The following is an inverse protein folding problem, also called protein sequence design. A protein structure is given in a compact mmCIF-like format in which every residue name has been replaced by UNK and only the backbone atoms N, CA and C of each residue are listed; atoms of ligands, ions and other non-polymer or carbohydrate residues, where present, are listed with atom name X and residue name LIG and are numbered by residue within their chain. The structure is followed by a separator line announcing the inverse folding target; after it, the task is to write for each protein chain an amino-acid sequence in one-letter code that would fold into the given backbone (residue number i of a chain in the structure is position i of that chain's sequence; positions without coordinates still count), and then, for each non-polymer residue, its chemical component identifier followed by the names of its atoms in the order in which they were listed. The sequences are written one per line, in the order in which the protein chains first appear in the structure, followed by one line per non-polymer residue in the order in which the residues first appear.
data_IF_990966886566
#
_entry.id   IF_990966886566
#
_cell.length_a   1.000
_cell.length_b   1.000
_cell.length_c   1.000
_cell.angle_alpha   90.00
_cell.angle_beta   90.00
_cell.angle_gamma   90.00
#
_symmetry.space_group_name_H-M   'P 1'
#
loop_
_entity.id
_entity.type
_entity.pdbx_description
1 polymer ?
#
# COMPACT_ATOMS: atom_id res chain seq x y z
N UNK A 1 -13.57 12.13 -27.56
CA UNK A 1 -12.24 11.48 -26.74
C UNK A 1 -12.11 12.73 -25.56
N UNK A 2 -12.55 13.79 -25.32
CA UNK A 2 -12.12 14.47 -24.33
C UNK A 2 -13.25 14.31 -23.01
N UNK A 3 -14.41 13.59 -23.17
CA UNK A 3 -14.77 13.15 -21.60
C UNK A 3 -14.45 11.67 -21.50
N UNK A 4 -13.54 10.93 -22.43
CA UNK A 4 -13.04 9.57 -21.59
C UNK A 4 -11.50 9.95 -20.71
N UNK A 5 -11.16 11.07 -21.31
CA UNK A 5 -10.14 11.17 -20.43
C UNK A 5 -10.12 11.93 -19.59
N UNK A 6 -11.31 13.05 -19.45
CA UNK A 6 -11.53 13.66 -18.01
C UNK A 6 -12.02 12.59 -17.46
N UNK A 7 -13.02 11.43 -16.86
CA UNK A 7 -13.31 10.80 -16.25
C UNK A 7 -12.11 9.93 -15.85
N UNK A 8 -11.18 9.78 -16.56
CA UNK A 8 -10.00 8.71 -16.55
C UNK A 8 -8.97 9.24 -15.35
N UNK A 9 -9.46 10.67 -15.61
CA UNK A 9 -8.67 11.82 -14.73
C UNK A 9 -9.28 11.75 -13.21
N UNK A 10 -10.64 11.75 -13.36
CA UNK A 10 -11.59 11.65 -12.10
C UNK A 10 -10.92 10.48 -11.07
N UNK A 11 -11.25 9.23 -11.35
CA UNK A 11 -11.08 7.74 -10.89
C UNK A 11 -9.37 8.08 -10.34
N UNK A 12 -8.19 8.47 -11.49
CA UNK A 12 -7.15 8.04 -10.56
C UNK A 12 -6.56 9.90 -10.04
N UNK A 13 -7.71 10.30 -9.62
CA UNK A 13 -7.38 11.59 -8.58
C UNK A 13 -7.78 11.22 -7.02
N UNK A 14 -9.38 10.63 -7.30
CA UNK A 14 -10.15 10.38 -6.31
C UNK A 14 -9.41 8.67 -5.63
N UNK A 15 -8.92 7.78 -6.45
CA UNK A 15 -7.87 6.58 -5.78
C UNK A 15 -6.42 6.98 -5.40
N UNK A 16 -6.22 8.70 -5.59
CA UNK A 16 -4.94 9.04 -5.06
C UNK A 16 -5.36 9.91 -3.39
N UNK A 17 -6.45 10.52 -3.58
CA UNK A 17 -6.97 11.29 -2.53
C UNK A 17 -6.92 10.34 -1.58
N UNK A 18 -7.97 9.25 -1.63
CA UNK A 18 -8.13 7.67 -0.84
C UNK A 18 -6.82 7.36 -0.37
N UNK A 19 -6.08 7.23 -1.36
CA UNK A 19 -4.41 5.87 -0.99
C UNK A 19 -3.60 7.47 0.43
N UNK A 20 -3.60 8.55 -0.04
CA UNK A 20 -3.31 9.43 0.75
C UNK A 20 -3.59 9.48 2.38
N UNK A 21 -4.96 9.26 2.62
CA UNK A 21 -5.93 9.80 3.53
C UNK A 21 -5.48 8.06 4.18
N UNK A 22 -5.74 7.16 3.18
CA UNK A 22 -5.22 5.42 4.48
C UNK A 22 -3.92 6.35 4.58
N UNK A 23 -2.34 6.23 4.17
CA UNK A 23 -1.70 6.72 4.31
C UNK A 23 -1.13 7.34 5.75
N UNK A 24 -1.91 8.50 5.82
CA UNK A 24 -2.09 9.50 6.62
C UNK A 24 -2.33 8.73 8.48
N UNK A 25 -3.87 7.99 7.71
CA UNK A 25 -4.29 7.71 8.56
C UNK A 25 -3.39 6.49 9.66
N UNK A 26 -2.95 5.45 8.52
CA UNK A 26 -1.76 4.82 8.65
C UNK A 26 -0.76 5.08 10.05
N UNK A 27 -0.09 6.37 9.26
CA UNK A 27 1.06 6.97 10.09
C UNK A 27 0.59 7.95 11.56
N UNK A 28 -0.49 8.18 11.63
CA UNK A 28 -1.09 8.98 12.76
C UNK A 28 -1.76 7.61 13.71
N UNK A 29 -2.00 6.37 13.52
CA UNK A 29 -2.57 5.32 14.48
C UNK A 29 -1.37 4.59 14.53
N UNK A 30 -0.10 4.43 13.93
CA UNK A 30 1.21 3.28 14.07
C UNK A 30 1.60 3.23 15.31
N UNK A 31 1.16 4.28 16.62
CA UNK A 31 1.42 4.45 17.45
C UNK A 31 2.60 5.34 17.48
N UNK A 32 3.11 6.18 16.49
CA UNK A 32 4.08 6.92 16.82
C UNK A 32 3.59 8.48 17.25
N UNK A 33 2.76 8.78 16.71
CA UNK A 33 2.45 10.20 16.60
C UNK A 33 1.44 10.25 17.90
N UNK A 34 0.37 8.97 17.42
CA UNK A 34 -0.56 8.45 18.70
C UNK A 34 -0.67 7.78 19.62
N UNK A 35 -0.15 7.58 20.58
CA UNK A 35 0.09 6.62 21.02
C UNK A 35 -1.08 5.91 21.35
N UNK A 36 -1.32 4.44 21.08
CA UNK A 36 -2.17 3.20 21.34
C UNK A 36 -2.34 3.42 22.52
N UNK A 37 -1.69 3.76 23.98
CA UNK A 37 -2.54 3.61 24.88
C UNK A 37 -3.66 4.60 25.16
N UNK A 38 -3.23 6.20 24.46
CA UNK A 38 -5.13 6.81 24.17
C UNK A 38 -6.10 5.95 23.42
N UNK A 39 -5.63 4.86 22.11
CA UNK A 39 -6.83 4.93 21.57
C UNK A 39 -7.70 3.61 22.11
N UNK A 40 -7.08 2.58 22.54
CA UNK A 40 -7.89 1.30 22.95
C UNK A 40 -7.40 0.99 24.85
N UNK A 41 -6.26 1.18 25.31
CA UNK A 41 -5.84 1.69 26.53
C UNK A 41 -4.72 1.09 27.34
N UNK A 42 -4.37 2.35 28.46
CA UNK A 42 -3.24 3.08 28.89
C UNK A 42 -2.45 1.53 29.16
N UNK A 43 -2.74 0.22 29.51
CA UNK A 43 -1.84 -0.91 29.33
C UNK A 43 -1.42 -1.86 28.40
N UNK A 44 -2.74 -1.74 27.03
CA UNK A 44 -2.21 -2.13 25.72
C UNK A 44 -0.76 -2.19 25.17
N UNK A 45 -0.10 -3.09 24.84
CA UNK A 45 1.01 -3.83 24.04
C UNK A 45 0.50 -4.47 22.95
N UNK A 46 0.41 -3.74 22.00
CA UNK A 46 0.18 -4.30 20.34
C UNK A 46 1.00 -5.75 20.14
N UNK A 47 0.61 -6.80 20.08
CA UNK A 47 0.83 -7.69 19.62
C UNK A 47 1.65 -7.70 18.53
N UNK A 48 2.64 -8.18 18.26
CA UNK A 48 3.74 -8.46 17.18
C UNK A 48 2.85 -8.63 15.44
N UNK A 49 1.99 -9.57 16.13
CA UNK A 49 0.91 -10.49 14.95
C UNK A 49 0.32 -10.00 14.77
N UNK A 50 -0.14 -8.90 15.70
CA UNK A 50 -1.70 -7.91 15.29
C UNK A 50 -0.86 -7.24 14.23
N UNK A 51 0.29 -6.16 15.01
CA UNK A 51 1.19 -5.44 13.70
C UNK A 51 1.32 -6.06 12.01
N UNK A 52 1.51 -7.18 12.03
CA UNK A 52 1.86 -8.05 11.31
C UNK A 52 0.36 -7.76 9.93
N UNK A 53 -0.52 -8.14 10.49
CA UNK A 53 -1.63 -8.25 10.55
C UNK A 53 -2.38 -6.94 9.80
N UNK A 54 -2.38 -5.80 10.75
CA UNK A 54 -2.77 -4.41 9.87
C UNK A 54 -1.72 -4.27 9.09
N UNK A 55 -0.52 -4.45 9.10
CA UNK A 55 0.60 -3.93 8.14
C UNK A 55 0.09 -4.73 6.72
N UNK A 56 -0.07 -5.93 6.63
CA UNK A 56 -0.91 -6.43 5.49
C UNK A 56 -1.97 -6.14 4.94
N UNK A 57 -2.77 -5.87 5.74
CA UNK A 57 -4.45 -5.25 5.59
C UNK A 57 -4.19 -3.86 5.14
N UNK A 58 -3.46 -2.81 5.45
CA UNK A 58 -3.34 -1.71 4.62
C UNK A 58 -2.54 -2.04 2.99
N UNK A 59 -1.69 -2.83 2.97
CA UNK A 59 -1.42 -3.19 2.08
C UNK A 59 -1.87 -3.80 1.07
N UNK A 60 -3.48 -4.69 1.49
CA UNK A 60 -3.73 -5.00 0.58
C UNK A 60 -5.00 -4.60 0.15
N UNK A 61 -5.28 -3.43 0.99
CA UNK A 61 -6.69 -2.46 0.71
C UNK A 61 -6.34 -1.72 -0.05
N UNK A 62 -4.97 -1.17 -0.42
CA UNK A 62 -4.22 0.28 -1.23
C UNK A 62 -4.25 -0.80 -2.69
N UNK A 63 -3.05 -1.97 -2.77
CA UNK A 63 -2.84 -2.28 -3.78
C UNK A 63 -3.61 -3.31 -4.85
N UNK A 64 -4.83 -3.86 -4.07
CA UNK A 64 -5.63 -4.40 -4.87
C UNK A 64 -6.30 -3.57 -5.60
N UNK A 65 -7.19 -2.51 -5.09
CA UNK A 65 -7.91 -1.51 -5.65
C UNK A 65 -6.87 -0.62 -6.87
N UNK A 66 -5.67 -0.39 -6.74
CA UNK A 66 -4.35 -0.10 -7.70
C UNK A 66 -4.54 -0.79 -8.67
N UNK A 67 -4.64 -2.29 -8.64
CA UNK A 67 -4.09 -3.18 -9.64
C UNK A 67 -5.41 -3.31 -10.16
N UNK A 68 -6.60 -3.14 -9.67
CA UNK A 68 -8.30 -3.45 -10.57
C UNK A 68 -8.22 -2.19 -11.41
N UNK A 69 -7.89 -0.62 -10.56
CA UNK A 69 -7.70 0.28 -11.75
C UNK A 69 -6.96 0.66 -13.23
N UNK A 70 -5.86 -0.39 -12.50
CA UNK A 70 -4.80 -0.32 -13.89
C UNK A 70 -5.23 -1.67 -14.91
N UNK A 71 -5.67 -2.62 -14.39
CA UNK A 71 -6.13 -3.41 -15.38
C UNK A 71 -7.46 -2.42 -16.25
N UNK A 72 -8.09 -1.38 -15.50
CA UNK A 72 -9.82 -1.20 -16.41
C UNK A 72 -8.90 0.03 -17.16
N UNK A 73 -7.95 0.11 -17.38
CA UNK A 73 -7.06 1.75 -18.12
C UNK A 73 -7.39 2.84 -17.16
N UNK A 74 -8.34 2.66 -15.94
CA UNK A 74 -7.88 3.74 -15.79
C UNK A 74 -6.93 4.42 -14.91
N UNK A 75 -6.19 3.92 -14.42
CA UNK A 75 -4.87 4.51 -13.84
C UNK A 75 -3.25 3.87 -15.04
N UNK A 76 -2.55 4.18 -14.93
CA UNK A 76 -1.45 3.81 -15.64
C UNK A 76 -0.54 3.06 -14.67
N UNK A 77 0.00 2.25 -15.91
CA UNK A 77 1.18 1.04 -15.36
C UNK A 77 1.85 1.73 -13.84
N UNK A 78 2.43 2.16 -14.51
CA UNK A 78 3.79 3.11 -13.59
C UNK A 78 3.85 3.30 -12.11
N UNK A 79 1.81 4.14 -11.79
CA UNK A 79 1.59 4.68 -10.93
C UNK A 79 1.31 3.23 -9.81
N UNK A 80 1.11 1.97 -10.31
CA UNK A 80 1.27 0.97 -9.76
C UNK A 80 2.07 0.49 -8.85
N UNK A 81 3.61 0.77 -9.56
CA UNK A 81 5.08 0.90 -9.10
C UNK A 81 5.10 1.65 -8.16
N UNK A 82 4.53 2.77 -7.80
CA UNK A 82 5.13 3.64 -7.53
C UNK A 82 4.53 3.96 -5.87
N UNK A 83 2.68 3.36 -6.19
CA UNK A 83 2.41 3.37 -4.83
C UNK A 83 2.50 2.02 -4.16
N UNK A 84 2.99 1.40 -5.05
CA UNK A 84 3.91 0.06 -3.97
C UNK A 84 5.00 0.50 -3.60
N UNK A 85 5.64 1.41 -3.99
CA UNK A 85 7.13 1.66 -2.97
C UNK A 85 6.34 2.49 -2.04
N UNK A 86 5.30 3.48 -2.31
CA UNK A 86 5.37 4.24 -1.20
C UNK A 86 4.21 3.60 0.07
N UNK A 87 3.52 3.06 0.08
CA UNK A 87 3.08 2.19 0.98
C UNK A 87 4.27 1.21 1.47
N UNK A 88 5.40 0.53 0.69
CA UNK A 88 6.16 -0.03 1.19
C UNK A 88 6.90 0.78 2.32
N UNK A 89 7.11 2.05 1.74
CA UNK A 89 7.95 2.73 2.72
C UNK A 89 7.59 3.41 4.16
N UNK A 90 5.74 4.00 3.86
CA UNK A 90 5.00 4.10 4.92
C UNK A 90 4.81 2.48 5.88
N UNK A 91 4.89 1.70 5.37
CA UNK A 91 4.63 0.56 6.54
C UNK A 91 6.20 0.07 7.50
N UNK A 92 7.47 0.40 6.31
CA UNK A 92 8.54 0.18 6.89
C UNK A 92 8.99 0.90 8.02
N UNK A 93 8.57 2.20 7.74
CA UNK A 93 8.84 3.72 8.94
C UNK A 93 7.74 3.01 9.94
N UNK A 94 6.55 3.08 10.05
CA UNK A 94 5.68 2.30 10.92
C UNK A 94 6.84 1.45 12.22
N UNK A 95 7.29 0.59 11.56
CA UNK A 95 8.14 -0.55 12.11
C UNK A 95 9.94 -0.17 13.01
N UNK A 96 9.97 1.42 12.72
CA UNK A 96 10.94 1.82 13.18
C UNK A 96 10.79 1.96 14.89
N UNK A 97 11.82 1.73 15.73
CA UNK A 97 12.37 1.84 16.80
C UNK A 97 11.47 3.02 17.47
N UNK A 98 10.93 3.69 18.48
CA UNK A 98 10.40 4.88 19.24
C UNK A 98 11.42 5.60 20.14
N UNK A 99 12.04 4.47 21.02
CA UNK A 99 13.14 5.16 21.99
C UNK A 99 13.77 3.61 21.82
N UNK A 100 15.30 4.60 22.35
CA UNK A 100 16.64 3.50 22.69
C UNK A 100 16.67 3.15 23.80
N UNK A 101 15.84 3.61 25.13
CA UNK A 101 16.36 3.64 26.29
C UNK A 101 15.39 2.53 27.08
N UNK A 102 14.86 1.58 26.86
CA UNK A 102 14.43 0.67 27.22
C UNK A 102 14.70 -0.83 27.44
N UNK A 103 15.20 -1.05 28.09
CA UNK A 103 16.46 -2.28 28.74
C UNK A 103 15.73 -3.39 27.92
N UNK A 104 16.72 -3.91 27.09
CA UNK A 104 17.40 -5.30 27.08
C UNK A 104 16.05 -6.53 26.22
N UNK A 105 14.87 -6.33 26.36
CA UNK A 105 13.70 -7.36 26.07
C UNK A 105 13.49 -6.95 24.65
N UNK A 106 13.20 -5.72 24.30
CA UNK A 106 13.35 -5.89 23.02
C UNK A 106 14.46 -5.52 22.22
N UNK A 107 15.60 -6.28 22.11
CA UNK A 107 16.80 -5.51 21.13
C UNK A 107 16.71 -6.13 19.99
N UNK A 108 15.91 -7.49 19.80
CA UNK A 108 15.54 -8.20 18.79
C UNK A 108 14.79 -7.25 17.70
N UNK A 109 13.63 -6.79 17.88
CA UNK A 109 13.17 -5.87 17.47
C UNK A 109 13.52 -4.86 16.48
N UNK A 110 14.60 -4.45 17.16
CA UNK A 110 16.08 -3.21 15.73
C UNK A 110 15.97 -3.62 14.46
N UNK A 111 15.88 -4.96 14.58
CA UNK A 111 16.54 -5.33 13.22
C UNK A 111 15.32 -6.08 12.41
N UNK A 112 13.63 -5.89 13.11
CA UNK A 112 12.64 -6.17 12.02
C UNK A 112 12.04 -4.84 10.92
N UNK A 113 12.85 -4.23 11.25
CA UNK A 113 12.63 -3.00 10.09
C UNK A 113 13.29 -3.54 8.91
N UNK A 114 14.46 -4.42 8.83
CA UNK A 114 15.35 -4.77 7.78
C UNK A 114 14.41 -5.97 7.24
N UNK A 115 13.72 -6.95 7.79
CA UNK A 115 13.10 -8.16 6.98
C UNK A 115 11.99 -7.01 6.05
N UNK A 116 11.18 -6.22 6.88
CA UNK A 116 9.98 -5.61 6.38
C UNK A 116 10.51 -4.87 5.23
N UNK A 117 11.78 -3.95 5.68
CA UNK A 117 12.09 -3.21 4.18
C UNK A 117 12.16 -3.85 2.89
N UNK A 118 12.92 -5.19 3.04
CA UNK A 118 13.51 -5.92 2.31
C UNK A 118 12.26 -6.92 1.60
N UNK A 119 11.15 -7.40 2.64
CA UNK A 119 9.85 -7.70 1.53
C UNK A 119 9.10 -6.84 0.67
N UNK A 120 9.09 -5.36 1.42
CA UNK A 120 8.45 -4.33 0.60
C UNK A 120 9.49 -4.00 -0.88
N UNK A 121 10.74 -3.52 -0.70
CA UNK A 121 11.74 -3.52 -1.92
C UNK A 121 11.66 -5.15 -2.85
N UNK A 122 11.28 -6.55 -2.09
CA UNK A 122 11.03 -7.11 -3.35
C UNK A 122 9.60 -7.19 -4.09
N UNK A 123 8.75 -6.76 -3.29
CA UNK A 123 7.45 -6.59 -3.71
C UNK A 123 7.35 -5.21 -4.81
N UNK A 124 8.07 -3.96 -4.35
CA UNK A 124 8.53 -3.38 -5.35
C UNK A 124 8.96 -3.55 -6.97
N UNK A 125 9.95 -4.48 -6.68
CA UNK A 125 10.87 -4.54 -8.06
C UNK A 125 9.82 -6.04 -8.53
N UNK A 126 9.03 -6.95 -7.65
CA UNK A 126 8.24 -7.75 -8.19
C UNK A 126 7.15 -7.12 -9.09
N UNK A 127 6.56 -5.94 -8.68
CA UNK A 127 5.62 -5.33 -9.26
C UNK A 127 6.02 -4.57 -10.30
N UNK A 128 7.69 -4.16 -10.56
CA UNK A 128 7.85 -3.60 -11.32
C UNK A 128 7.76 -4.45 -13.02
N UNK A 129 8.54 -6.02 -13.03
CA UNK A 129 8.94 -7.08 -13.96
C UNK A 129 7.47 -7.48 -14.23
N UNK A 130 5.97 -7.71 -13.66
CA UNK A 130 5.55 -8.54 -13.32
C UNK A 130 4.33 -7.26 -14.23
N UNK A 131 3.94 -5.98 -13.59
CA UNK A 131 2.85 -5.29 -13.76
C UNK A 131 3.25 -4.25 -15.11
N UNK A 132 3.62 -4.62 -16.23
CA UNK A 132 4.22 -4.07 -17.22
C UNK A 132 2.95 -4.14 -18.43
N UNK A 133 2.96 -3.07 -19.25
CA UNK A 133 1.66 -2.39 -20.36
C UNK A 133 1.33 -3.84 -21.06
N UNK A 134 2.47 -4.92 -21.87
CA UNK A 134 2.54 -5.67 -22.35
C UNK A 134 1.69 -6.94 -21.60
N UNK A 135 1.75 -7.23 -20.22
CA UNK A 135 1.11 -8.10 -19.42
C UNK A 135 0.24 -7.90 -18.96
N UNK A 136 -0.12 -6.58 -18.65
CA UNK A 136 -1.43 -5.73 -18.38
C UNK A 136 -2.50 -6.12 -19.26
N UNK A 137 -1.94 -6.05 -20.87
CA UNK A 137 -2.85 -6.27 -21.89
C UNK A 137 -3.26 -7.91 -22.14
N UNK A 138 -2.48 -8.82 -21.84
CA UNK A 138 -2.76 -9.70 -22.11
C UNK A 138 -3.58 -10.53 -21.00
N UNK A 139 -3.35 -9.71 -19.76
CA UNK A 139 -4.71 -9.82 -19.10
C UNK A 139 -5.95 -9.14 -18.53
N UNK A 140 -5.95 -8.22 -19.51
CA UNK A 140 -7.09 -7.99 -20.09
C UNK A 140 -8.20 -8.55 -21.01
N UNK A 141 -7.27 -9.19 -22.11
CA UNK A 141 -7.72 -9.84 -23.33
C UNK A 141 -8.39 -11.46 -22.42
N UNK A 142 -7.45 -12.20 -21.49
CA UNK A 142 -7.96 -13.45 -20.73
C UNK A 142 -9.03 -13.12 -19.83
N UNK A 143 -9.24 -11.68 -19.25
CA UNK A 143 -10.58 -11.09 -18.28
C UNK A 143 -11.49 -10.91 -19.22
N UNK A 144 -11.70 -10.81 -20.88
CA UNK A 144 -12.30 -10.32 -21.54
C UNK A 144 -12.69 -8.69 -21.32
N UNK A 145 -11.81 -7.95 -20.79
CA UNK A 145 -12.22 -6.77 -19.86
C UNK A 145 -12.30 -5.90 -21.48
N UNK A 146 -11.69 -5.98 -22.02
CA UNK A 146 -12.07 -5.18 -23.85
C UNK A 146 -12.83 -5.44 -24.26
N UNK A 147 -13.43 -6.27 -24.50
CA UNK A 147 -14.87 -6.26 -24.98
C UNK A 147 -16.23 -5.16 -24.77
N UNK A 148 -16.09 -5.27 -23.21
CA UNK A 148 -17.40 -4.46 -22.58
C UNK A 148 -17.03 -2.79 -22.86
N UNK A 149 -15.58 -2.33 -23.08
CA UNK A 149 -15.68 -1.06 -23.05
C UNK A 149 -16.04 -0.55 -24.58
N UNK A 150 -15.83 -1.06 -25.32
CA UNK A 150 -16.38 -0.80 -26.99
C UNK A 150 -17.58 -0.64 -27.18
N UNK A 151 -18.43 -1.14 -26.18
CA UNK A 151 -20.13 -0.92 -26.02
C UNK A 151 -20.94 0.35 -25.24
N UNK A 152 -19.69 1.34 -24.66
CA UNK A 152 -20.12 2.15 -23.98
C UNK A 152 -19.46 3.52 -24.57
#
# INVERSE_FOLDING_TARGET
MNNIKKQRNYYSLFFNVYTSIIIITTVLISGRIISWKILINPNYNISPLLRILISLFVTLIVLIPCFILTLYKRYKVYHFTYISLVVGITITTTWLPLNIKDNLEWCWYKYDVIPVLIIYITIYFVSSVFINNKKIKKLRVLFKIEKDSFLS
#
